data_IF_832556926103
#
_entry.id   IF_832556926103
#
_cell.length_a   1.000
_cell.length_b   1.000
_cell.length_c   1.000
_cell.angle_alpha   90.00
_cell.angle_beta   90.00
_cell.angle_gamma   90.00
#
_symmetry.space_group_name_H-M   'P 1'
#
loop_
_entity.id
_entity.type
_entity.pdbx_description
1 polymer ?
#
# COMPACT_ATOMS: atom_id res chain seq x y z
N UNK A 1 9.41 10.71 11.38
CA UNK A 1 10.58 11.17 10.01
C UNK A 1 10.03 10.84 8.90
N UNK A 2 10.41 11.70 7.85
CA UNK A 2 10.10 11.31 6.61
C UNK A 2 10.47 11.23 5.63
N UNK A 3 11.17 9.43 5.00
CA UNK A 3 11.81 9.36 3.79
C UNK A 3 12.01 9.89 2.57
N UNK A 4 12.41 10.88 2.28
CA UNK A 4 12.48 11.20 0.78
C UNK A 4 13.11 10.46 -0.24
N UNK A 5 12.49 10.06 -1.41
CA UNK A 5 12.61 9.54 -2.63
C UNK A 5 13.08 10.15 -3.75
N UNK A 6 14.11 9.73 -4.51
CA UNK A 6 14.33 10.18 -5.50
C UNK A 6 13.72 9.28 -6.53
N UNK A 7 13.38 9.54 -7.68
CA UNK A 7 13.33 8.76 -9.10
C UNK A 7 13.57 7.41 -8.80
N UNK A 8 15.46 7.36 -8.66
CA UNK A 8 15.80 6.22 -8.85
C UNK A 8 15.99 5.67 -7.53
N UNK A 9 15.64 6.19 -6.09
CA UNK A 9 15.80 5.35 -5.28
C UNK A 9 14.06 4.74 -5.18
N UNK A 10 13.22 5.28 -5.34
CA UNK A 10 11.92 4.91 -5.67
C UNK A 10 12.01 3.25 -6.11
N UNK A 11 12.47 3.51 -7.38
CA UNK A 11 12.38 2.56 -8.61
C UNK A 11 13.24 1.27 -8.21
N UNK A 12 14.80 1.97 -7.36
CA UNK A 12 15.08 0.45 -6.36
C UNK A 12 14.40 -0.28 -5.27
N UNK A 13 13.60 0.85 -4.31
CA UNK A 13 12.76 -0.14 -3.90
C UNK A 13 11.76 -0.93 -3.73
N UNK A 14 11.58 -0.45 -4.99
CA UNK A 14 10.25 -0.95 -6.05
C UNK A 14 9.61 -2.21 -5.49
N UNK A 15 10.81 -3.39 -6.29
CA UNK A 15 10.43 -4.69 -6.56
C UNK A 15 9.82 -5.17 -4.69
N UNK A 16 10.76 -4.76 -3.53
CA UNK A 16 10.24 -4.82 -2.30
C UNK A 16 9.17 -4.73 -2.05
N UNK A 17 8.91 -3.10 -2.20
CA UNK A 17 7.42 -2.72 -1.57
C UNK A 17 6.26 -3.25 -2.57
N UNK A 18 6.10 -3.84 -3.94
CA UNK A 18 5.29 -4.06 -4.50
C UNK A 18 5.39 -5.68 -3.89
N UNK A 19 5.97 -6.42 -3.52
CA UNK A 19 5.87 -7.62 -2.87
C UNK A 19 5.26 -7.54 -1.49
N UNK A 20 5.38 -6.46 -0.44
CA UNK A 20 4.34 -6.08 0.84
C UNK A 20 3.24 -5.52 0.28
N UNK A 21 3.08 -5.27 -0.85
CA UNK A 21 1.63 -4.83 -1.15
C UNK A 21 1.00 -6.00 -1.27
N UNK A 22 1.15 -6.91 -2.35
CA UNK A 22 0.69 -8.33 -2.79
C UNK A 22 0.67 -9.15 -1.79
N UNK A 23 1.35 -8.80 -0.41
CA UNK A 23 0.92 -10.37 1.13
C UNK A 23 -0.24 -9.31 1.50
N UNK A 24 -0.14 -7.95 1.59
CA UNK A 24 -1.29 -6.92 2.19
C UNK A 24 -2.77 -7.67 1.26
N UNK A 25 -2.75 -7.71 -0.27
CA UNK A 25 -3.95 -8.24 -0.75
C UNK A 25 -3.85 -9.13 -0.53
N UNK A 26 -3.34 -10.25 -0.52
CA UNK A 26 -3.07 -12.14 0.11
C UNK A 26 -3.81 -12.41 1.09
N UNK A 27 -3.50 -11.09 2.50
CA UNK A 27 -3.90 -11.14 3.86
C UNK A 27 -5.20 -10.84 3.70
N UNK A 28 -6.14 -9.68 3.09
CA UNK A 28 -7.03 -9.35 2.92
C UNK A 28 -7.71 -10.31 2.54
N UNK A 29 -7.82 -11.00 1.47
CA UNK A 29 -8.47 -11.91 1.17
C UNK A 29 -8.70 -13.11 2.21
N UNK A 30 -7.71 -13.46 3.17
CA UNK A 30 -7.92 -14.36 4.15
C UNK A 30 -8.87 -13.93 5.29
N UNK A 31 -8.83 -12.18 5.65
CA UNK A 31 -9.91 -11.93 6.22
C UNK A 31 -11.07 -12.03 5.68
N UNK A 32 -11.68 -11.75 4.42
CA UNK A 32 -12.77 -11.94 3.67
C UNK A 32 -13.35 -13.36 4.18
N UNK A 33 -12.42 -14.87 3.77
CA UNK A 33 -12.64 -15.96 3.95
C UNK A 33 -13.05 -16.06 5.54
N UNK A 34 -12.42 -15.71 6.26
CA UNK A 34 -12.79 -16.04 8.06
C UNK A 34 -14.26 -15.17 8.08
N UNK A 35 -14.18 -14.37 7.66
CA UNK A 35 -15.57 -13.27 7.69
C UNK A 35 -16.89 -13.91 7.16
N UNK A 36 -16.66 -14.58 6.03
CA UNK A 36 -17.72 -15.65 5.35
C UNK A 36 -18.09 -17.26 6.76
N UNK A 37 -16.78 -17.85 6.85
CA UNK A 37 -16.79 -19.02 7.89
C UNK A 37 -17.42 -18.06 8.72
N UNK A 38 -17.41 -17.33 9.83
CA UNK A 38 -17.60 -16.86 10.63
C UNK A 38 -19.12 -16.29 10.82
N UNK A 39 -19.88 -16.02 9.26
CA UNK A 39 -21.04 -16.26 9.13
C UNK A 39 -21.96 -17.25 9.27
N UNK A 40 -21.29 -18.40 8.05
CA UNK A 40 -21.46 -19.89 8.35
C UNK A 40 -21.32 -20.77 9.33
N UNK A 41 -21.03 -19.83 10.73
CA UNK A 41 -20.58 -21.15 11.60
C UNK A 41 -21.62 -20.82 12.95
N UNK A 42 -22.93 -20.55 12.65
CA UNK A 42 -24.09 -20.46 13.50
C UNK A 42 -24.32 -21.06 14.25
N UNK A 43 -24.01 -22.35 14.16
CA UNK A 43 -24.67 -24.05 14.95
C UNK A 43 -24.25 -23.68 16.59
N UNK A 44 -23.06 -22.89 16.78
CA UNK A 44 -22.42 -23.05 18.70
C UNK A 44 -21.91 -21.55 19.00
N UNK A 45 -21.99 -21.43 20.27
CA UNK A 45 -20.94 -20.70 20.92
C UNK A 45 -19.72 -20.95 20.75
N UNK A 46 -19.19 -22.34 20.81
CA UNK A 46 -17.77 -22.60 20.79
C UNK A 46 -17.48 -22.52 19.20
N UNK A 47 -17.85 -22.87 18.45
CA UNK A 47 -17.62 -22.83 16.98
C UNK A 47 -17.64 -21.34 16.66
N UNK A 48 -18.44 -20.48 17.27
CA UNK A 48 -18.57 -18.80 16.70
C UNK A 48 -17.34 -18.47 16.91
N UNK A 49 -17.05 -18.43 18.85
CA UNK A 49 -16.24 -18.18 19.23
C UNK A 49 -14.17 -18.62 18.86
N UNK A 50 -14.20 -19.48 18.50
CA UNK A 50 -13.62 -20.13 17.59
C UNK A 50 -12.85 -19.55 16.40
N UNK A 51 -14.20 -19.10 15.10
CA UNK A 51 -14.00 -18.19 14.18
C UNK A 51 -14.10 -17.17 14.66
N UNK A 52 -14.16 -16.58 15.41
CA UNK A 52 -13.89 -14.76 15.74
C UNK A 52 -12.69 -14.50 16.29
N UNK A 53 -12.15 -15.98 17.08
CA UNK A 53 -10.75 -15.70 17.00
C UNK A 53 -9.88 -15.75 15.93
N UNK A 54 -10.00 -16.74 15.34
CA UNK A 54 -9.29 -16.52 13.80
C UNK A 54 -9.47 -15.28 13.02
N UNK A 55 -10.50 -14.55 12.84
CA UNK A 55 -11.24 -13.82 12.39
C UNK A 55 -10.18 -12.31 13.46
N UNK A 56 -9.70 -12.19 13.81
CA UNK A 56 -9.27 -11.71 14.76
C UNK A 56 -7.72 -11.66 14.41
N UNK A 57 -7.50 -12.72 14.46
CA UNK A 57 -6.09 -12.91 14.54
C UNK A 57 -5.36 -12.87 12.66
N UNK A 58 -6.72 -12.86 11.85
CA UNK A 58 -6.53 -12.41 10.30
C UNK A 58 -6.01 -10.89 10.18
N UNK A 59 -6.91 -10.33 10.76
CA UNK A 59 -7.02 -8.96 11.27
C UNK A 59 -5.68 -8.30 11.99
N UNK A 60 -5.05 -8.77 12.78
CA UNK A 60 -3.46 -8.26 13.67
C UNK A 60 -2.72 -8.83 12.68
N UNK A 61 -3.02 -9.57 11.93
CA UNK A 61 -1.64 -9.86 10.67
C UNK A 61 -1.59 -8.60 9.49
N UNK A 62 -2.84 -8.60 9.29
CA UNK A 62 -3.26 -7.44 8.42
C UNK A 62 -2.73 -6.10 8.15
N UNK A 63 -3.30 -5.46 9.91
CA UNK A 63 -2.17 -4.22 10.18
C UNK A 63 -0.93 -4.21 10.07
N UNK A 64 -0.48 -5.29 10.76
CA UNK A 64 1.37 -5.34 11.02
C UNK A 64 2.27 -5.22 9.52
N UNK A 65 1.14 -5.96 8.20
CA UNK A 65 1.66 -6.03 6.92
C UNK A 65 1.80 -4.18 6.72
N UNK A 66 0.33 -4.03 7.01
CA UNK A 66 0.97 -1.98 7.02
C UNK A 66 1.64 -1.67 7.43
N UNK A 67 2.25 -1.68 8.77
CA UNK A 67 3.20 -1.20 9.27
C UNK A 67 4.15 -1.54 8.48
N UNK A 68 4.69 -2.92 8.11
CA UNK A 68 5.34 -3.37 7.80
C UNK A 68 6.03 -2.65 6.29
N UNK A 69 4.44 -2.36 5.18
CA UNK A 69 4.79 -1.68 4.18
C UNK A 69 5.44 0.16 4.35
N UNK A 70 4.84 0.24 5.31
CA UNK A 70 4.84 1.98 5.89
C UNK A 70 6.21 1.84 6.42
N UNK A 71 6.82 1.18 7.04
CA UNK A 71 8.20 1.33 7.43
C UNK A 71 8.89 1.32 6.86
N UNK A 72 8.95 0.83 5.07
CA UNK A 72 9.62 1.53 3.99
C UNK A 72 9.38 3.02 3.50
N UNK A 73 8.80 4.05 4.27
CA UNK A 73 8.53 5.11 3.78
C UNK A 73 7.79 5.19 3.02
N UNK A 74 7.09 4.39 2.14
CA UNK A 74 5.65 4.43 1.30
C UNK A 74 4.55 4.49 2.01
N UNK A 75 3.32 5.61 1.65
CA UNK A 75 2.47 5.31 2.34
C UNK A 75 1.09 4.58 0.97
N UNK A 76 0.21 3.74 1.79
CA UNK A 76 -0.52 3.19 1.37
C UNK A 76 -1.73 4.15 0.99
N UNK A 77 -2.12 4.69 -0.10
CA UNK A 77 -3.43 5.18 -0.18
C UNK A 77 -4.52 4.70 -0.66
N UNK A 78 -4.55 3.36 -1.56
CA UNK A 78 -5.54 2.47 -1.82
C UNK A 78 -5.54 1.55 -1.97
N UNK A 79 -5.78 0.36 -1.16
CA UNK A 79 -5.65 -1.25 -0.94
C UNK A 79 -6.14 -1.72 -2.71
N UNK A 80 -7.31 -1.73 -2.45
CA UNK A 80 -8.06 -1.83 -3.14
C UNK A 80 -7.93 -1.30 -4.93
N UNK A 81 -7.81 0.22 -4.65
CA UNK A 81 -7.32 0.83 -6.15
C UNK A 81 -5.93 -0.01 -6.33
N UNK A 82 -5.15 0.03 -5.13
CA UNK A 82 -4.03 -0.53 -5.53
C UNK A 82 -2.95 0.47 -6.04
N UNK A 83 -2.83 1.41 -5.41
CA UNK A 83 -2.27 3.13 -4.94
C UNK A 83 -1.31 3.09 -3.98
N UNK A 84 -0.23 2.94 -4.01
CA UNK A 84 1.11 3.92 -3.12
C UNK A 84 1.34 4.95 -3.83
N UNK A 85 1.97 6.02 -2.51
CA UNK A 85 2.50 6.76 -2.67
C UNK A 85 4.34 7.32 -2.01
N UNK A 86 4.98 7.85 -3.03
CA UNK A 86 6.39 7.98 -2.33
C UNK A 86 6.60 9.08 -2.11
N UNK A 87 6.75 9.35 -0.49
CA UNK A 87 7.15 11.02 -0.67
C UNK A 87 8.66 11.56 -1.64
N UNK A 88 8.58 12.29 -1.92
CA UNK A 88 9.92 12.89 -2.80
C UNK A 88 9.52 15.00 -2.62
N UNK A 89 10.46 15.49 -3.37
CA UNK A 89 11.09 17.07 -3.49
C UNK A 89 10.68 17.14 -4.94
N UNK A 90 10.52 18.25 -5.26
CA UNK A 90 10.03 18.85 -6.36
C UNK A 90 10.63 20.54 -6.44
N UNK A 91 11.49 20.86 -6.69
CA UNK A 91 12.20 22.42 -6.37
C UNK A 91 11.92 22.74 -4.58
N UNK A 92 12.07 22.31 -3.73
CA UNK A 92 12.09 22.00 -2.64
C UNK A 92 10.29 21.78 -2.18
N UNK A 93 9.62 21.49 -2.73
CA UNK A 93 8.18 21.55 -2.64
C UNK A 93 8.09 19.67 -2.28
N UNK A 94 7.40 19.59 -1.39
CA UNK A 94 6.59 18.11 -1.33
C UNK A 94 5.65 17.32 -2.51
N UNK A 95 6.44 16.06 -2.51
CA UNK A 95 4.98 16.00 -3.78
C UNK A 95 5.45 14.78 -3.30
N UNK A 96 3.96 13.42 -4.24
CA UNK A 96 4.47 12.39 -4.25
C UNK A 96 5.02 11.57 -5.38
N UNK A 97 5.53 10.39 -5.68
CA UNK A 97 5.67 9.23 -7.01
C UNK A 97 4.96 8.74 -6.57
N UNK A 98 4.04 8.77 -7.29
CA UNK A 98 2.44 7.56 -7.93
C UNK A 98 2.79 6.33 -8.37
N UNK A 99 2.99 5.49 -7.55
CA UNK A 99 2.52 3.93 -8.35
C UNK A 99 1.46 3.51 -8.38
N UNK A 100 0.49 2.85 -9.47
CA UNK A 100 -0.30 1.82 -9.54
C UNK A 100 -0.07 0.78 -9.77
N UNK A 101 -0.99 -0.26 -9.50
CA UNK A 101 -0.75 -1.85 -9.58
C UNK A 101 -0.66 -1.98 -10.89
N UNK A 102 0.16 -2.82 -11.25
CA UNK A 102 0.63 -3.03 -12.78
C UNK A 102 2.03 -2.86 -13.27
N UNK A 103 2.14 -1.44 -12.45
CA UNK A 103 3.18 -0.37 -12.91
C UNK A 103 4.73 -1.28 -12.79
N UNK A 104 5.29 -0.92 -13.92
CA UNK A 104 6.70 -2.12 -13.17
C UNK A 104 7.73 -0.66 -13.01
N UNK A 105 7.70 -0.04 -13.11
CA UNK A 105 8.36 1.78 -12.56
C UNK A 105 7.67 2.48 -12.09
N UNK A 106 8.14 3.80 -11.73
CA UNK A 106 7.68 5.07 -11.29
C UNK A 106 7.61 5.82 -12.45
N UNK A 107 6.66 6.12 -13.00
CA UNK A 107 6.11 6.94 -13.85
C UNK A 107 5.73 8.56 -13.61
N UNK A 108 5.15 8.78 -12.50
CA UNK A 108 3.73 9.41 -12.09
C UNK A 108 4.22 9.78 -10.68
N UNK A 109 3.98 11.45 -10.46
CA UNK A 109 3.67 11.66 -9.69
C UNK A 109 2.57 13.10 -9.39
N UNK A 110 2.13 13.55 -8.02
CA UNK A 110 1.21 14.58 -7.95
C UNK A 110 1.59 15.55 -6.79
N UNK A 111 0.63 16.42 -6.87
CA UNK A 111 0.85 17.56 -5.47
C UNK A 111 0.50 16.66 -4.32
N UNK A 112 1.04 17.25 -2.81
CA UNK A 112 0.70 17.26 -1.97
C UNK A 112 -1.29 17.08 -1.82
N UNK A 113 -1.82 18.14 -2.30
CA UNK A 113 -3.41 18.49 -2.38
C UNK A 113 -4.24 17.54 -3.35
N UNK A 114 -3.28 17.33 -3.96
CA UNK A 114 -3.87 16.23 -5.49
C UNK A 114 -3.76 14.88 -5.43
N UNK A 115 -4.91 14.02 -5.90
CA UNK A 115 -4.61 12.09 -5.60
C UNK A 115 -3.93 11.78 -7.20
N UNK A 116 -4.58 10.80 -7.12
CA UNK A 116 -3.87 9.68 -8.05
C UNK A 116 -4.94 10.54 -9.67
N UNK A 117 -6.07 11.30 -9.33
CA UNK A 117 -6.55 11.89 -10.99
C UNK A 117 -5.65 13.22 -10.86
N UNK A 118 -4.65 13.38 -10.14
CA UNK A 118 -4.42 14.65 -10.37
C UNK A 118 -2.49 14.26 -11.22
N UNK A 119 -2.59 13.27 -10.79
CA UNK A 119 -1.14 12.60 -11.28
C UNK A 119 -0.87 13.05 -12.72
N UNK A 120 0.95 13.73 -12.93
CA UNK A 120 1.18 14.26 -13.93
C UNK A 120 2.47 13.09 -14.18
N UNK A 121 2.89 12.88 -15.59
CA UNK A 121 3.92 12.30 -16.17
C UNK A 121 5.51 12.55 -15.41
N UNK A 122 6.48 12.04 -15.31
CA UNK A 122 7.92 12.26 -14.97
C UNK A 122 8.02 12.33 -16.29
N UNK A 123 8.72 13.40 -16.86
CA UNK A 123 9.76 13.86 -18.00
C UNK A 123 11.01 13.28 -17.84
N UNK A 124 11.82 12.09 -18.40
CA UNK A 124 13.01 12.32 -18.56
C UNK A 124 13.61 13.77 -18.12
N UNK A 125 13.36 14.62 -18.73
CA UNK A 125 14.16 15.74 -18.30
C UNK A 125 13.52 16.58 -17.27
N UNK A 126 12.99 15.84 -16.70
CA UNK A 126 12.27 16.69 -15.11
C UNK A 126 13.47 16.12 -14.49
N UNK A 127 14.27 17.06 -14.39
CA UNK A 127 15.93 16.64 -13.09
C UNK A 127 15.66 17.59 -11.95
N UNK A 128 13.94 17.93 -11.65
CA UNK A 128 13.33 18.24 -9.88
C UNK A 128 13.16 17.26 -9.45
N UNK A 129 12.82 16.00 -10.27
CA UNK A 129 12.45 14.88 -9.01
C UNK A 129 13.61 13.76 -8.95
N UNK A 130 14.97 14.29 -9.36
CA UNK A 130 16.16 13.24 -9.26
C UNK A 130 16.73 13.17 -7.76
#
# INVERSE_FOLDING_TARGET
>A
MFTYFTIKSANEALPNVIEKFNNLKKQKNEIMKAEQELQMSASSLDEYMTQKQKLNSEKTKFYQLIEDLEATGVSLKGLDQGLLDFPSKRFDEDVWLCWKDGETEIKFWHDMDSGFNGRKPISISDESLV
#
